data_IF_810094590241
#
_entry.id   IF_810094590241
#
_cell.length_a   1.000
_cell.length_b   1.000
_cell.length_c   1.000
_cell.angle_alpha   90.00
_cell.angle_beta   90.00
_cell.angle_gamma   90.00
#
_symmetry.space_group_name_H-M   'P 1'
#
loop_
_entity.id
_entity.type
_entity.pdbx_description
1 polymer ?
#
# COMPACT_ATOMS: atom_id res chain seq x y z
N UNK A 1 14.98 -9.28 -10.50
CA UNK A 1 15.56 -8.71 -9.28
C UNK A 1 14.64 -8.64 -8.46
N UNK A 2 14.61 -9.37 -7.19
CA UNK A 2 14.51 -8.93 -5.84
C UNK A 2 14.68 -7.36 -5.54
N UNK A 3 13.35 -6.60 -5.15
CA UNK A 3 13.79 -5.34 -4.98
C UNK A 3 13.73 -4.95 -3.39
N UNK A 4 13.06 -6.13 -2.64
CA UNK A 4 12.98 -6.43 -1.44
C UNK A 4 13.28 -8.45 -0.75
N UNK A 5 14.06 -8.34 0.12
CA UNK A 5 14.34 -9.78 0.18
C UNK A 5 13.86 -9.29 2.04
N UNK A 6 12.75 -10.14 2.87
CA UNK A 6 12.82 -10.52 3.99
C UNK A 6 13.00 -11.12 4.40
N UNK A 7 13.62 -11.73 5.86
CA UNK A 7 14.42 -13.09 5.84
C UNK A 7 13.81 -13.26 7.82
N UNK A 8 13.16 -14.58 8.17
CA UNK A 8 13.20 -15.06 9.28
C UNK A 8 12.55 -13.67 10.07
N UNK A 9 11.34 -12.72 9.63
CA UNK A 9 11.15 -11.59 10.54
C UNK A 9 10.26 -11.95 11.57
N UNK A 10 10.36 -11.87 12.99
CA UNK A 10 10.00 -12.00 14.31
C UNK A 10 9.50 -10.36 14.48
N UNK A 11 8.27 -10.58 15.34
CA UNK A 11 7.73 -9.20 16.08
C UNK A 11 7.37 -9.57 17.22
N UNK A 12 6.89 -9.12 18.46
CA UNK A 12 6.32 -9.59 19.68
C UNK A 12 6.05 -8.34 20.44
N UNK A 13 4.84 -8.35 21.16
CA UNK A 13 4.51 -6.67 21.62
C UNK A 13 3.83 -7.47 22.98
N UNK A 14 4.69 -7.16 24.10
CA UNK A 14 4.59 -7.21 25.37
C UNK A 14 4.82 -9.12 25.51
N UNK A 15 3.47 -9.70 25.61
CA UNK A 15 3.59 -11.20 25.62
C UNK A 15 2.92 -11.56 24.60
N UNK A 16 2.33 -11.40 23.38
CA UNK A 16 2.23 -11.30 22.05
C UNK A 16 2.88 -11.48 21.13
N UNK A 17 3.37 -12.74 20.44
CA UNK A 17 4.19 -12.50 19.25
C UNK A 17 3.00 -12.62 18.29
N UNK A 18 3.36 -11.33 17.11
CA UNK A 18 2.52 -10.57 16.51
C UNK A 18 3.10 -11.57 15.09
N UNK A 19 3.88 -11.91 14.58
CA UNK A 19 4.56 -12.18 13.30
C UNK A 19 5.71 -13.32 13.90
N UNK A 20 5.14 -14.01 13.62
CA UNK A 20 6.05 -15.53 13.27
C UNK A 20 7.00 -16.42 12.29
N UNK A 21 8.67 -15.54 12.26
CA UNK A 21 9.62 -16.16 11.73
C UNK A 21 9.28 -15.91 9.77
N UNK A 22 8.51 -14.72 9.32
CA UNK A 22 8.42 -14.40 8.54
C UNK A 22 9.07 -14.23 7.29
N UNK A 23 9.00 -14.95 5.96
CA UNK A 23 10.13 -14.74 5.26
C UNK A 23 9.31 -14.69 3.40
N UNK A 24 9.97 -13.55 2.54
CA UNK A 24 8.97 -13.20 1.59
C UNK A 24 10.06 -12.17 0.73
N UNK A 25 10.05 -12.31 -0.63
CA UNK A 25 10.61 -11.40 -1.50
C UNK A 25 10.00 -10.68 -2.21
N UNK A 26 10.01 -8.79 -2.79
CA UNK A 26 9.03 -8.13 -3.70
C UNK A 26 10.12 -8.28 -4.86
N UNK A 27 9.39 -8.28 -6.23
CA UNK A 27 10.25 -8.37 -7.05
C UNK A 27 10.28 -6.86 -7.67
N UNK A 28 11.74 -6.50 -8.14
CA UNK A 28 11.36 -4.70 -8.92
C UNK A 28 10.46 -4.35 -9.58
N UNK A 29 9.55 -2.98 -9.57
CA UNK A 29 8.31 -3.12 -9.63
C UNK A 29 6.73 -3.64 -9.98
N UNK A 30 7.21 -4.70 -8.85
CA UNK A 30 6.08 -5.63 -8.23
C UNK A 30 5.17 -4.59 -7.52
N UNK A 31 3.71 -5.11 -7.95
CA UNK A 31 2.53 -5.17 -7.16
C UNK A 31 2.50 -5.97 -6.15
N UNK A 32 2.09 -6.16 -4.60
CA UNK A 32 2.01 -7.22 -3.81
C UNK A 32 1.08 -6.98 -3.25
N UNK A 33 0.45 -7.57 -3.03
CA UNK A 33 -0.71 -6.95 -1.98
C UNK A 33 -0.47 -7.99 -0.62
N UNK A 34 -0.95 -7.65 0.77
CA UNK A 34 -1.10 -8.58 1.71
C UNK A 34 -1.81 -8.48 2.08
N UNK A 35 -2.89 -9.67 1.93
CA UNK A 35 -4.47 -9.91 2.55
C UNK A 35 -4.53 -10.76 3.08
N UNK A 36 -5.67 -10.55 4.63
CA UNK A 36 -5.67 -11.10 5.08
C UNK A 36 -6.63 -10.09 6.67
N UNK A 37 -6.96 -11.18 7.77
CA UNK A 37 -8.16 -10.12 8.68
C UNK A 37 -7.58 -9.51 9.45
N UNK A 38 -8.19 -8.57 9.89
CA UNK A 38 -7.48 -7.60 11.05
C UNK A 38 -6.91 -8.25 12.05
N UNK A 39 -5.81 -7.41 12.82
CA UNK A 39 -4.73 -8.00 13.19
C UNK A 39 -4.10 -9.05 13.02
N UNK A 40 -4.21 -9.52 11.83
CA UNK A 40 -2.98 -10.62 11.61
C UNK A 40 -1.34 -10.39 11.46
N UNK A 41 -0.99 -8.96 11.24
CA UNK A 41 0.50 -8.86 11.32
C UNK A 41 0.80 -7.75 10.17
N UNK A 42 -0.20 -7.36 9.25
CA UNK A 42 0.02 -6.46 8.24
C UNK A 42 0.17 -5.18 8.37
N UNK A 43 -0.28 -4.41 9.28
CA UNK A 43 0.68 -3.44 9.90
C UNK A 43 1.76 -2.96 10.13
N UNK A 44 1.95 -4.24 10.83
CA UNK A 44 3.39 -4.45 11.53
C UNK A 44 4.39 -4.69 11.01
N UNK A 45 4.27 -5.69 10.01
CA UNK A 45 5.09 -5.98 8.42
C UNK A 45 5.48 -4.48 7.84
N UNK A 46 4.82 -3.97 7.61
CA UNK A 46 4.62 -2.09 6.85
C UNK A 46 5.05 -1.04 8.09
N UNK A 47 5.18 -1.30 9.04
CA UNK A 47 5.94 -0.21 9.97
C UNK A 47 7.64 -0.89 10.04
N UNK A 48 7.85 -2.44 10.40
CA UNK A 48 9.21 -2.55 10.21
C UNK A 48 9.60 -2.33 8.75
N UNK A 49 9.13 -2.61 8.09
CA UNK A 49 9.64 -2.31 6.68
C UNK A 49 10.40 -0.78 6.50
N UNK A 50 8.94 0.26 6.46
CA UNK A 50 9.64 1.57 7.01
C UNK A 50 10.49 2.19 7.96
N UNK A 51 10.56 1.10 8.81
CA UNK A 51 11.58 1.63 10.18
C UNK A 51 10.90 2.71 10.90
N UNK A 52 9.32 2.77 10.84
CA UNK A 52 8.75 3.18 12.06
C UNK A 52 8.74 2.22 13.19
N UNK A 53 9.09 0.96 13.04
CA UNK A 53 8.95 -0.12 14.24
C UNK A 53 9.98 -0.99 14.08
N UNK A 54 10.73 -1.70 15.36
CA UNK A 54 11.87 -2.46 14.86
C UNK A 54 11.52 -3.93 15.38
N UNK A 55 12.30 -4.71 14.07
CA UNK A 55 11.58 -6.37 14.26
C UNK A 55 12.94 -6.44 15.63
N UNK A 56 12.33 -8.11 16.32
CA UNK A 56 12.70 -8.26 17.61
C UNK A 56 14.03 -9.38 16.38
N UNK A 57 13.52 -9.96 15.65
CA UNK A 57 14.87 -10.51 14.62
C UNK A 57 14.36 -11.06 13.00
N UNK A 58 15.80 -11.41 12.42
CA UNK A 58 15.20 -11.39 10.75
C UNK A 58 16.44 -10.18 10.43
N UNK A 59 16.01 -10.17 8.97
CA UNK A 59 17.27 -9.20 7.79
C UNK A 59 16.23 -9.21 7.05
N UNK A 60 16.22 -7.31 6.71
CA UNK A 60 15.68 -6.99 5.68
C UNK A 60 16.49 -6.03 4.70
N UNK A 61 16.67 -7.03 3.17
CA UNK A 61 17.53 -6.56 2.38
C UNK A 61 16.93 -6.01 1.03
N UNK A 62 17.26 -4.71 0.75
CA UNK A 62 16.61 -3.86 -0.22
C UNK A 62 17.61 -3.57 -1.47
N UNK A 63 17.33 -4.21 -2.61
CA UNK A 63 18.20 -4.09 -3.77
C UNK A 63 19.94 -4.95 -3.27
N UNK A 64 19.54 -6.12 -1.93
CA UNK A 64 20.64 -6.79 -1.94
C UNK A 64 21.36 -6.11 -0.73
N UNK A 65 21.38 -5.08 -0.02
CA UNK A 65 21.44 -4.31 1.20
C UNK A 65 21.09 -4.24 2.49
N UNK A 66 21.84 -4.72 3.43
CA UNK A 66 20.85 -4.79 4.57
C UNK A 66 20.44 -3.44 4.98
N UNK A 67 19.10 -3.44 5.38
CA UNK A 67 18.03 -2.13 5.59
C UNK A 67 17.48 -2.47 7.33
N UNK A 68 18.12 -3.35 7.71
CA UNK A 68 17.68 -3.94 9.43
C UNK A 68 17.26 -2.90 10.27
N UNK A 69 18.74 -2.19 10.24
CA UNK A 69 18.41 -1.17 11.28
C UNK A 69 19.06 0.59 10.55
N UNK A 70 18.77 0.65 9.33
CA UNK A 70 18.48 1.93 8.54
C UNK A 70 17.43 2.45 9.16
N UNK A 71 17.76 3.98 9.50
CA UNK A 71 16.57 4.44 9.85
C UNK A 71 15.75 5.62 8.51
N UNK A 72 14.32 5.16 8.97
CA UNK A 72 13.39 5.38 7.84
C UNK A 72 13.48 6.49 7.18
N UNK A 73 14.21 7.59 7.05
CA UNK A 73 14.57 8.91 5.99
C UNK A 73 15.81 8.30 5.70
N UNK A 74 16.30 7.20 5.62
CA UNK A 74 17.60 6.80 4.80
C UNK A 74 17.11 5.80 3.67
N UNK A 75 15.68 4.79 4.36
CA UNK A 75 15.43 3.63 3.36
C UNK A 75 15.13 4.11 1.75
N UNK A 76 14.75 5.48 1.33
CA UNK A 76 14.11 5.44 0.22
C UNK A 76 12.62 4.77 -0.20
N UNK A 77 12.06 4.64 0.96
CA UNK A 77 10.78 3.86 1.14
C UNK A 77 9.51 5.25 1.36
N UNK A 78 8.77 5.10 0.90
CA UNK A 78 7.17 5.67 1.14
C UNK A 78 6.37 4.81 1.99
N UNK A 79 5.15 5.83 2.09
CA UNK A 79 4.10 5.33 2.93
C UNK A 79 2.75 6.20 3.07
N UNK A 80 1.87 5.77 2.78
CA UNK A 80 0.32 6.19 2.12
C UNK A 80 -0.71 5.72 3.34
N UNK A 81 -0.30 5.78 4.63
CA UNK A 81 -1.42 5.81 5.51
C UNK A 81 -3.09 5.39 5.48
N UNK A 82 -3.58 5.08 6.42
CA UNK A 82 -5.29 4.92 6.30
C UNK A 82 -5.98 5.68 6.55
N UNK A 83 -5.36 7.09 7.41
CA UNK A 83 -5.70 7.95 7.75
C UNK A 83 -5.27 9.29 6.90
N UNK A 84 -4.49 9.02 6.26
CA UNK A 84 -4.04 10.00 4.50
C UNK A 84 -2.70 10.63 5.68
N UNK A 85 -2.78 10.70 6.75
CA UNK A 85 -1.75 11.75 7.78
C UNK A 85 -1.41 12.86 7.02
N UNK A 86 -2.44 13.77 6.86
CA UNK A 86 -2.17 15.11 5.66
C UNK A 86 -1.94 16.09 7.57
N UNK A 87 -1.27 16.99 6.95
CA UNK A 87 -1.40 18.44 7.55
C UNK A 87 -2.59 19.33 7.66
N UNK A 88 -3.15 19.13 8.42
CA UNK A 88 -4.74 19.98 8.66
C UNK A 88 -4.60 21.88 8.10
N UNK A 89 -3.76 21.92 9.17
CA UNK A 89 -2.93 23.67 9.18
C UNK A 89 -2.54 23.63 7.57
N UNK A 90 -2.19 22.81 6.70
CA UNK A 90 -1.48 23.23 5.42
C UNK A 90 -2.63 22.78 4.72
N UNK A 91 -2.09 24.09 3.44
CA UNK A 91 -2.99 23.30 1.94
C UNK A 91 -2.43 22.58 1.34
N UNK A 92 -3.49 21.92 0.61
CA UNK A 92 -2.76 20.50 -0.59
C UNK A 92 -1.53 20.76 -1.09
N UNK A 93 -1.24 22.15 -1.84
CA UNK A 93 0.32 22.52 -2.52
C UNK A 93 1.32 22.53 -1.28
N UNK A 94 0.55 23.32 -0.10
CA UNK A 94 1.79 23.45 0.69
C UNK A 94 2.07 21.38 1.65
N UNK A 95 0.98 20.45 1.72
CA UNK A 95 1.79 19.15 2.18
C UNK A 95 2.15 18.62 1.30
N UNK A 96 2.68 18.32 -0.27
CA UNK A 96 3.45 18.01 -1.05
C UNK A 96 4.79 18.67 -1.05
N UNK A 97 4.74 19.94 -1.23
CA UNK A 97 5.99 20.94 -1.11
C UNK A 97 6.95 21.01 0.15
N UNK A 98 6.07 20.45 1.01
CA UNK A 98 6.87 20.34 2.87
C UNK A 98 7.70 19.19 2.85
N UNK A 99 7.36 18.03 1.72
CA UNK A 99 7.89 16.91 2.14
C UNK A 99 9.54 17.36 1.32
N UNK A 100 9.58 17.34 0.22
CA UNK A 100 10.09 17.97 -0.62
C UNK A 100 11.38 18.75 0.06
N UNK A 101 10.92 19.69 0.34
CA UNK A 101 11.66 20.71 1.53
C UNK A 101 12.36 20.30 2.52
N UNK A 102 11.76 19.25 3.23
CA UNK A 102 11.93 18.56 4.37
C UNK A 102 12.86 17.44 4.50
N UNK A 103 12.66 16.63 2.94
CA UNK A 103 13.74 15.73 3.04
C UNK A 103 14.75 15.30 3.25
N UNK A 104 14.95 14.43 3.96
CA UNK A 104 16.87 14.29 3.75
C UNK A 104 17.15 13.30 3.02
N UNK A 105 16.37 12.81 2.15
CA UNK A 105 16.80 11.40 1.53
C UNK A 105 16.59 11.90 0.18
N UNK A 106 16.14 12.93 -0.29
CA UNK A 106 16.86 13.36 -1.94
C UNK A 106 17.82 13.75 -1.92
N UNK A 107 18.87 13.60 -3.00
CA UNK A 107 20.26 13.46 -3.82
C UNK A 107 20.06 15.11 -4.11
N UNK A 108 19.08 15.42 -4.17
CA UNK A 108 18.80 17.25 -4.35
C UNK A 108 18.00 17.69 -3.52
N UNK A 109 18.87 18.59 -3.30
CA UNK A 109 19.01 19.68 -2.02
C UNK A 109 17.19 20.58 -3.23
N UNK A 110 16.13 20.13 -3.26
CA UNK A 110 14.81 20.75 -3.59
C UNK A 110 15.26 22.45 -2.83
N UNK A 111 15.42 23.36 -3.37
CA UNK A 111 15.30 24.73 -3.31
C UNK A 111 14.02 25.20 -2.93
N UNK A 112 13.42 25.72 -2.51
CA UNK A 112 11.73 26.47 -2.37
C UNK A 112 11.14 26.26 -3.66
N UNK A 113 11.55 26.75 -5.11
CA UNK A 113 10.90 26.87 -6.49
C UNK A 113 11.11 25.79 -6.80
N UNK A 114 11.91 24.64 -7.00
CA UNK A 114 12.23 23.57 -7.55
C UNK A 114 11.29 22.22 -6.72
N UNK A 115 10.77 22.64 -5.35
CA UNK A 115 10.02 21.91 -4.65
C UNK A 115 8.46 22.27 -4.97
N UNK A 116 8.19 23.65 -5.41
CA UNK A 116 7.00 24.10 -5.43
C UNK A 116 6.62 23.79 -7.07
N UNK A 117 7.44 23.61 -8.37
CA UNK A 117 7.17 22.97 -9.28
C UNK A 117 6.46 21.68 -9.52
N UNK A 118 7.82 20.88 -8.45
CA UNK A 118 7.21 19.39 -8.40
C UNK A 118 6.23 19.06 -7.54
N UNK A 119 5.98 19.71 -6.60
CA UNK A 119 4.53 19.63 -6.08
C UNK A 119 3.28 19.92 -6.38
N UNK A 120 3.30 21.00 -7.60
CA UNK A 120 2.59 20.91 -8.89
C UNK A 120 2.36 19.67 -9.35
N UNK A 121 3.34 19.45 -10.14
CA UNK A 121 3.27 18.11 -11.28
C UNK A 121 2.51 17.09 -10.26
N UNK A 122 3.08 16.89 -9.46
CA UNK A 122 2.80 15.56 -8.52
C UNK A 122 1.30 15.95 -8.31
N UNK A 123 0.51 16.95 -8.23
CA UNK A 123 -0.77 17.15 -8.04
C UNK A 123 -1.92 17.32 -9.27
N UNK A 124 -1.21 17.72 -9.93
CA UNK A 124 -1.57 17.75 -11.47
C UNK A 124 -1.81 16.52 -11.87
N UNK A 125 -0.57 15.57 -11.47
CA UNK A 125 -0.89 13.99 -12.10
C UNK A 125 -1.96 13.21 -11.24
N UNK A 126 -2.32 13.53 -10.16
CA UNK A 126 -3.63 12.70 -9.48
C UNK A 126 -4.88 13.68 -9.59
N UNK A 127 -4.93 14.68 -10.36
CA UNK A 127 -6.22 15.45 -11.07
C UNK A 127 -6.31 16.76 -9.94
N UNK A 128 -5.92 17.12 -9.40
CA UNK A 128 -6.17 18.01 -8.11
C UNK A 128 -5.72 19.62 -8.12
N UNK A 129 -5.53 20.00 -9.72
CA UNK A 129 -5.28 21.28 -9.52
C UNK A 129 -5.36 22.32 -9.61
N UNK A 130 -7.09 22.12 -9.28
CA UNK A 130 -8.06 22.99 -8.81
C UNK A 130 -8.18 23.35 -7.51
N UNK A 131 -7.35 22.69 -6.80
CA UNK A 131 -7.52 22.13 -5.67
C UNK A 131 -6.16 22.93 -4.18
N UNK A 132 -5.30 23.15 -5.34
CA UNK A 132 -3.91 23.51 -4.45
C UNK A 132 -4.08 24.22 -3.28
N UNK A 133 -4.68 25.43 -3.37
CA UNK A 133 -5.03 26.19 -1.89
C UNK A 133 -5.99 25.99 -1.41
N UNK A 134 -6.56 24.57 -1.48
CA UNK A 134 -7.66 23.80 -0.13
C UNK A 134 -6.74 23.41 1.03
N UNK A 135 -7.75 23.35 1.93
CA UNK A 135 -7.25 22.41 3.14
C UNK A 135 -7.73 21.14 3.04
N UNK A 136 -7.34 20.14 3.88
CA UNK A 136 -7.76 18.80 4.16
C UNK A 136 -8.61 18.74 4.03
N UNK A 137 -9.92 19.27 5.16
CA UNK A 137 -11.21 19.23 5.77
C UNK A 137 -11.96 20.11 4.57
N UNK A 138 -11.55 20.96 3.54
CA UNK A 138 -12.28 20.77 2.59
C UNK A 138 -12.44 19.94 1.11
N UNK A 139 -11.67 19.46 1.16
CA UNK A 139 -11.56 17.76 0.23
C UNK A 139 -12.49 16.59 0.74
N UNK A 140 -12.85 15.49 -0.37
CA UNK A 140 -13.48 14.15 0.24
C UNK A 140 -12.02 13.50 0.34
N UNK A 141 -12.67 12.22 0.92
CA UNK A 141 -11.78 11.17 1.17
C UNK A 141 -10.83 10.95 0.39
N UNK A 142 -11.66 10.42 -1.01
CA UNK A 142 -10.53 10.16 -2.24
C UNK A 142 -9.53 11.54 -2.54
N UNK A 143 -9.84 12.52 -2.68
CA UNK A 143 -9.26 13.74 -2.97
C UNK A 143 -8.06 13.65 -1.96
N UNK A 144 -8.24 13.75 -0.45
CA UNK A 144 -7.07 13.92 0.52
C UNK A 144 -6.33 12.86 0.45
N UNK A 145 -6.50 11.33 -0.04
CA UNK A 145 -5.49 10.30 -0.14
C UNK A 145 -5.08 10.60 -1.43
N UNK A 146 -5.60 11.32 -2.50
CA UNK A 146 -4.50 11.81 -3.66
C UNK A 146 -3.43 12.15 -3.88
N UNK A 147 -4.11 13.52 -2.35
CA UNK A 147 -3.01 14.24 -1.56
C UNK A 147 -1.43 13.56 -1.15
N UNK A 148 -1.93 12.30 -0.02
CA UNK A 148 -1.04 11.52 0.27
C UNK A 148 -0.27 10.96 -0.82
N UNK A 149 -0.83 10.35 -1.89
CA UNK A 149 0.23 9.74 -2.94
C UNK A 149 0.57 10.76 -3.59
N UNK A 150 0.64 11.93 -4.12
CA UNK A 150 0.92 12.72 -4.59
C UNK A 150 2.58 13.38 -3.57
N UNK A 151 2.28 13.19 -2.60
CA UNK A 151 3.18 13.92 -1.63
C UNK A 151 4.20 12.58 -1.02
N UNK A 152 4.09 11.58 -1.52
CA UNK A 152 4.74 10.52 -1.53
C UNK A 152 5.46 10.27 -3.08
N UNK A 153 4.85 10.31 -4.22
CA UNK A 153 5.54 9.67 -5.22
C UNK A 153 6.19 11.25 -5.45
N UNK A 154 6.20 12.12 -4.94
CA UNK A 154 7.30 13.63 -5.12
C UNK A 154 8.44 13.26 -4.82
N UNK A 155 8.61 12.48 -3.44
CA UNK A 155 10.02 12.28 -3.19
C UNK A 155 10.63 11.26 -3.72
N UNK A 156 10.22 10.26 -4.85
CA UNK A 156 10.87 10.00 -6.24
C UNK A 156 11.02 8.33 -5.08
N UNK A 157 9.86 7.82 -3.91
CA UNK A 157 10.81 6.71 -3.89
C UNK A 157 10.85 5.09 -4.53
N UNK A 158 11.42 3.98 -4.00
CA UNK A 158 11.84 3.19 -4.58
C UNK A 158 10.83 2.16 -4.67
N UNK A 159 9.95 2.08 -3.25
CA UNK A 159 9.13 1.56 -2.51
C UNK A 159 8.04 2.52 -2.30
N UNK A 160 6.81 1.99 -2.31
CA UNK A 160 5.50 2.86 -2.16
C UNK A 160 5.10 1.75 -1.14
N UNK A 161 4.56 1.91 0.17
CA UNK A 161 3.91 1.08 0.96
C UNK A 161 2.28 1.95 1.18
N UNK A 162 1.25 1.04 1.38
CA UNK A 162 -0.15 1.22 1.41
C UNK A 162 -0.49 0.52 2.89
N UNK A 163 -1.45 1.50 3.74
CA UNK A 163 -2.01 0.75 4.63
C UNK A 163 -3.44 0.92 4.53
N UNK A 164 -4.14 0.20 3.82
CA UNK A 164 -5.60 0.50 4.08
C UNK A 164 -6.14 1.58 3.54
N UNK A 165 -5.69 2.28 2.08
CA UNK A 165 -5.66 3.74 1.95
C UNK A 165 -7.16 3.74 1.27
N UNK A 166 -8.10 2.53 1.14
CA UNK A 166 -9.07 2.52 -0.06
C UNK A 166 -10.33 2.33 1.35
N UNK A 167 -10.18 1.73 2.96
CA UNK A 167 -10.99 1.42 3.28
C UNK A 167 -12.34 2.22 3.95
N UNK A 168 -12.02 3.49 3.82
CA UNK A 168 -12.93 4.87 4.23
C UNK A 168 -13.63 5.14 3.10
N UNK A 169 -13.29 5.15 2.01
CA UNK A 169 -14.18 5.14 0.59
C UNK A 169 -15.39 4.63 0.09
N UNK A 170 -15.88 5.77 -0.37
CA UNK A 170 -17.55 4.92 -1.72
C UNK A 170 -16.63 3.92 -3.00
N UNK A 171 -18.02 3.16 -2.96
CA UNK A 171 -17.21 2.50 -3.82
C UNK A 171 -16.64 2.77 -5.17
N UNK A 172 -17.36 3.93 -6.14
CA UNK A 172 -17.16 4.24 -6.84
C UNK A 172 -15.71 5.03 -6.85
N UNK A 173 -15.48 5.90 -6.05
CA UNK A 173 -14.11 6.65 -5.60
C UNK A 173 -13.19 5.73 -5.62
N UNK A 174 -13.34 3.79 -4.85
CA UNK A 174 -12.45 2.81 -4.90
C UNK A 174 -12.14 2.18 -6.20
N UNK A 175 -13.32 2.33 -7.04
CA UNK A 175 -12.74 1.54 -8.15
C UNK A 175 -12.17 2.58 -9.07
N UNK A 176 -12.21 4.05 -8.81
CA UNK A 176 -11.42 4.95 -9.56
C UNK A 176 -10.03 4.77 -9.25
N UNK A 177 -9.56 5.05 -8.25
CA UNK A 177 -8.48 4.79 -7.19
C UNK A 177 -7.48 3.69 -7.67
N UNK A 178 -8.56 2.46 -7.68
CA UNK A 178 -7.45 1.15 -8.40
C UNK A 178 -6.86 1.06 -9.91
N UNK A 179 -7.90 2.07 -10.85
CA UNK A 179 -7.16 2.26 -12.16
C UNK A 179 -5.93 3.15 -12.27
N UNK A 180 -6.17 4.05 -11.46
CA UNK A 180 -4.99 5.14 -10.91
C UNK A 180 -4.02 4.79 -10.44
N UNK A 181 -3.78 4.07 -9.05
CA UNK A 181 -2.76 3.20 -8.77
C UNK A 181 -2.03 2.53 -9.97
N UNK A 182 -2.80 1.57 -10.42
CA UNK A 182 -2.16 0.70 -11.49
C UNK A 182 -0.96 1.64 -12.38
N UNK A 183 -2.25 2.92 -12.79
CA UNK A 183 -1.68 3.55 -14.29
C UNK A 183 -0.44 4.16 -13.38
N UNK A 184 -0.51 4.83 -11.99
CA UNK A 184 0.55 5.49 -11.56
C UNK A 184 1.74 4.23 -11.17
N UNK A 185 1.75 3.21 -11.16
CA UNK A 185 2.87 1.96 -10.68
C UNK A 185 3.54 1.64 -11.92
N UNK A 186 2.62 1.59 -13.10
CA UNK A 186 3.20 1.03 -14.30
C UNK A 186 3.91 2.63 -15.02
N UNK A 187 3.48 3.65 -14.66
CA UNK A 187 3.97 5.26 -15.51
C UNK A 187 5.68 5.23 -14.63
N UNK A 188 5.91 4.94 -13.37
CA UNK A 188 6.79 5.34 -12.19
C UNK A 188 7.82 4.35 -12.43
N UNK A 189 7.20 2.73 -12.64
CA UNK A 189 8.23 1.45 -12.23
C UNK A 189 8.61 1.04 -11.20
N UNK A 190 7.30 1.70 -9.97
CA UNK A 190 8.11 1.72 -8.78
C UNK A 190 6.95 0.64 -8.03
N UNK A 191 7.78 0.05 -6.86
CA UNK A 191 7.67 -1.25 -6.43
C UNK A 191 6.46 -0.77 -5.16
N UNK A 192 5.40 -1.53 -5.36
CA UNK A 192 4.13 -1.36 -4.12
C UNK A 192 3.88 -2.42 -3.42
N UNK A 193 3.48 -2.13 -2.01
CA UNK A 193 3.55 -3.11 -1.17
C UNK A 193 1.91 -2.54 -0.25
N UNK A 194 0.92 -3.17 -0.83
CA UNK A 194 -0.82 -2.66 -0.28
C UNK A 194 -1.36 -3.81 0.68
N UNK A 195 -1.49 -3.26 1.73
CA UNK A 195 -2.35 -3.72 2.66
C UNK A 195 -3.29 -3.44 2.39
N UNK A 196 -4.41 -4.52 2.54
CA UNK A 196 -6.10 -4.77 2.18
C UNK A 196 -6.40 -6.14 3.15
N UNK A 197 -7.73 -5.95 3.50
CA UNK A 197 -8.57 -6.93 3.98
C UNK A 197 -9.93 -7.48 2.59
N UNK A 198 -10.31 -5.96 1.62
CA UNK A 198 -11.10 -6.40 0.67
C UNK A 198 -9.81 -7.62 -0.63
N UNK A 199 -10.80 -8.29 -0.37
CA UNK A 199 -10.27 -9.46 -1.97
C UNK A 199 -10.44 -8.88 -2.82
N UNK A 200 -11.22 -8.26 -3.50
CA UNK A 200 -11.37 -7.34 -4.96
C UNK A 200 -10.24 -6.53 -5.09
N UNK A 201 -10.00 -5.13 -4.24
CA UNK A 201 -8.60 -5.04 -4.52
C UNK A 201 -7.57 -5.49 -4.54
N UNK A 202 -7.04 -6.80 -3.61
CA UNK A 202 -6.18 -7.78 -3.51
C UNK A 202 -6.27 -7.82 -5.21
N UNK A 203 -7.34 -8.77 -5.38
CA UNK A 203 -7.31 -9.93 -6.59
C UNK A 203 -7.26 -8.60 -7.72
N UNK A 204 -8.03 -7.32 -8.31
CA UNK A 204 -7.95 -6.28 -9.23
C UNK A 204 -6.34 -5.58 -9.85
N UNK A 205 -5.85 -5.60 -8.44
CA UNK A 205 -4.73 -4.25 -8.46
C UNK A 205 -2.92 -5.43 -8.77
N UNK A 206 -2.92 -6.76 -7.91
CA UNK A 206 -1.77 -7.35 -7.63
C UNK A 206 -0.92 -8.24 -8.53
N UNK A 207 -0.03 -8.12 -8.84
CA UNK A 207 0.70 -9.15 -9.71
C UNK A 207 0.46 -10.53 -8.82
N UNK A 208 0.83 -10.31 -7.42
CA UNK A 208 0.93 -11.39 -6.10
C UNK A 208 0.47 -10.86 -5.43
N UNK A 209 -0.33 -12.03 -4.55
CA UNK A 209 -0.98 -11.85 -3.44
C UNK A 209 -0.11 -12.63 -1.91
N UNK A 210 -0.14 -11.95 -1.28
CA UNK A 210 0.38 -12.45 0.37
C UNK A 210 -1.15 -13.03 1.11
N UNK A 211 -1.56 -14.06 1.15
CA UNK A 211 -2.37 -14.48 1.91
C UNK A 211 -1.64 -14.43 3.92
N UNK A 212 -2.45 -14.01 4.56
CA UNK A 212 -1.95 -14.26 5.81
C UNK A 212 -2.87 -13.86 6.81
N UNK A 213 -2.76 -15.17 7.81
CA UNK A 213 -3.13 -15.42 9.35
C UNK A 213 -2.36 -15.49 10.60
N UNK A 214 -3.24 -14.79 11.58
CA UNK A 214 -2.24 -15.20 12.71
C UNK A 214 -0.16 -14.95 13.10
N UNK A 215 -0.56 -13.84 11.75
CA UNK A 215 1.56 -13.52 12.23
C UNK A 215 1.95 -14.81 10.90
N UNK A 216 1.40 -15.40 10.14
CA UNK A 216 1.77 -16.21 9.07
C UNK A 216 1.28 -15.96 8.07
N UNK A 217 2.33 -16.54 7.09
CA UNK A 217 2.12 -16.86 5.65
C UNK A 217 1.93 -17.56 5.42
N UNK A 218 0.06 -17.98 4.58
CA UNK A 218 -0.25 -18.82 4.43
C UNK A 218 0.19 -19.39 2.32
N UNK A 219 0.14 -18.73 1.75
CA UNK A 219 0.62 -18.37 0.51
C UNK A 219 0.95 -17.38 -0.19
N UNK A 220 1.59 -16.89 -1.32
CA UNK A 220 2.10 -15.99 -2.24
C UNK A 220 2.64 -16.31 -3.40
N UNK A 221 1.19 -15.77 -3.91
CA UNK A 221 1.45 -16.65 -5.36
C UNK A 221 0.91 -15.12 -6.24
N UNK A 222 0.56 -15.81 -7.69
CA UNK A 222 -0.27 -14.66 -8.59
C UNK A 222 -1.98 -14.89 -8.18
N UNK A 223 -2.55 -13.83 -8.40
CA UNK A 223 -4.18 -14.70 -8.09
C UNK A 223 -5.08 -15.80 -8.69
N UNK A 224 -4.62 -16.16 -9.65
CA UNK A 224 -5.02 -17.05 -10.81
C UNK A 224 -4.62 -18.07 -9.83
N UNK A 225 -3.46 -18.24 -9.75
CA UNK A 225 -2.72 -19.54 -8.96
C UNK A 225 -3.42 -19.84 -7.61
N UNK A 226 -3.42 -18.71 -6.83
CA UNK A 226 -4.38 -18.84 -5.43
C UNK A 226 -5.80 -19.16 -5.26
N UNK A 227 -6.35 -19.03 -6.60
CA UNK A 227 -7.98 -19.25 -7.07
C UNK A 227 -7.66 -20.87 -7.34
N UNK A 228 -6.97 -21.48 -8.43
CA UNK A 228 -6.55 -22.71 -9.00
C UNK A 228 -5.87 -23.93 -8.04
N UNK A 229 -5.32 -22.94 -7.23
CA UNK A 229 -4.00 -23.81 -6.57
C UNK A 229 -3.94 -23.43 -5.12
N UNK A 230 -4.69 -23.11 -4.17
CA UNK A 230 -5.55 -22.66 -2.59
C UNK A 230 -4.03 -23.68 -1.75
N UNK A 231 -3.47 -23.32 -1.51
CA UNK A 231 -1.85 -23.79 -0.83
C UNK A 231 -2.37 -24.57 0.76
N UNK A 232 -3.39 -24.12 1.34
CA UNK A 232 -4.12 -24.96 2.18
C UNK A 232 -5.44 -24.72 3.04
N UNK A 233 -6.71 -25.23 3.50
CA UNK A 233 -7.80 -25.07 3.54
C UNK A 233 -7.95 -24.03 4.59
N UNK A 234 -7.15 -22.69 4.74
CA UNK A 234 -7.42 -21.60 5.43
C UNK A 234 -7.50 -20.69 3.92
N UNK A 235 -6.32 -20.75 3.20
CA UNK A 235 -6.63 -20.07 1.55
C UNK A 235 -8.13 -20.17 0.89
N UNK A 236 -8.48 -21.62 1.01
CA UNK A 236 -9.43 -22.17 0.56
C UNK A 236 -11.08 -21.46 0.72
N UNK A 237 -10.84 -21.73 2.05
CA UNK A 237 -11.93 -21.18 2.72
C UNK A 237 -12.52 -19.36 3.02
N UNK A 238 -11.06 -18.88 3.04
CA UNK A 238 -10.58 -16.99 3.31
C UNK A 238 -10.76 -16.81 2.14
N UNK A 239 -10.43 -17.07 1.29
CA UNK A 239 -9.80 -16.44 -0.21
C UNK A 239 -11.38 -16.86 -0.95
N UNK A 240 -11.29 -18.29 -1.62
CA UNK A 240 -12.50 -19.08 -2.72
C UNK A 240 -14.00 -18.71 -2.34
N UNK A 241 -13.89 -19.61 -0.76
CA UNK A 241 -15.35 -19.53 -0.37
C UNK A 241 -15.94 -17.85 -0.29
N UNK A 242 -15.15 -16.96 0.39
CA UNK A 242 -16.07 -15.74 0.26
C UNK A 242 -16.20 -15.29 -1.06
N UNK A 243 -15.20 -15.30 -2.16
CA UNK A 243 -15.80 -14.99 -3.39
C UNK A 243 -16.37 -15.53 -3.81
N UNK A 244 -16.74 -16.93 -3.79
CA UNK A 244 -17.77 -17.64 -4.53
C UNK A 244 -19.08 -17.20 -4.22
N UNK A 245 -19.27 -16.58 -2.18
CA UNK A 245 -19.93 -16.76 -1.81
C UNK A 245 -20.58 -15.03 -2.13
N UNK A 246 -19.87 -14.09 -2.66
CA UNK A 246 -20.35 -12.68 -3.15
C UNK A 246 -20.85 -12.70 -4.63
N UNK A 247 -19.98 -13.94 -5.58
CA UNK A 247 -20.32 -13.83 -6.88
C UNK A 247 -22.11 -14.35 -6.96
N UNK A 248 -21.66 -15.86 -5.94
CA UNK A 248 -23.44 -16.26 -6.23
C UNK A 248 -24.43 -15.41 -5.55
N UNK A 249 -24.27 -14.52 -4.91
CA UNK A 249 -25.12 -13.49 -4.09
C UNK A 249 -25.69 -12.57 -5.24
N UNK A 250 -24.65 -11.79 -6.21
CA UNK A 250 -24.79 -10.93 -7.12
C UNK A 250 -25.83 -11.66 -8.40
N UNK A 251 -25.30 -12.83 -8.66
CA UNK A 251 -25.96 -13.29 -9.35
C UNK A 251 -27.35 -13.94 -9.45
N UNK A 252 -27.50 -14.32 -8.01
CA UNK A 252 -28.91 -14.24 -7.70
C UNK A 252 -30.16 -13.25 -8.04
N UNK A 253 -29.38 -11.68 -7.84
CA UNK A 253 -29.81 -10.81 -7.87
C UNK A 253 -30.08 -10.96 -9.40
N UNK A 254 -29.38 -10.75 -10.06
CA UNK A 254 -29.38 -10.00 -11.64
C UNK A 254 -30.45 -10.99 -12.44
N UNK A 255 -30.43 -12.73 -12.14
CA UNK A 255 -31.29 -13.57 -12.63
C UNK A 255 -33.13 -13.13 -12.36
N UNK A 256 -32.79 -11.96 -11.72
CA UNK A 256 -34.15 -11.77 -10.73
C UNK A 256 -34.60 -10.49 -12.14
N UNK A 257 -33.72 -9.75 -12.09
CA UNK A 257 -34.37 -8.54 -13.22
C UNK A 257 -35.09 -9.03 -14.84
N UNK A 258 -34.12 -10.43 -15.06
CA UNK A 258 -34.18 -10.90 -16.73
C UNK A 258 -35.92 -11.12 -16.40
N UNK A 259 -36.73 -11.55 -15.57
CA UNK A 259 -38.12 -12.51 -15.47
C UNK A 259 -38.98 -11.52 -15.01
N UNK A 260 -38.73 -10.24 -15.10
CA UNK A 260 -39.60 -9.39 -14.73
C UNK A 260 -39.91 -8.56 -16.57
#
# INVERSE_FOLDING_TARGET
MDKLEIRNLSKTFGHSEVLHDISFTVRDGEFLSILGPSGCGKTTILRILIGLEDAESGTILKDGVDITHVPSAKRRMGIVFQNYALFENMTVLKNVQYALVKSVSTKDSFDKEKALAKAKEMLELVGLTEHLDKKPRQLSGGQQQRVAIARTLALNPDVILFDEPMSALDVDTRLSLRSELKELQKKFGTTMIYITHDQEEAFAMSDRIMVMEAGDIHQIDTPQNIVDHPADDYVKKFVIKNINTKINSLIQFARTEEQK
#
